data_IF_274554571406
#
_entry.id   IF_274554571406
#
_cell.length_a   1.000
_cell.length_b   1.000
_cell.length_c   1.000
_cell.angle_alpha   90.00
_cell.angle_beta   90.00
_cell.angle_gamma   90.00
#
_symmetry.space_group_name_H-M   'P 1'
#
loop_
_entity.id
_entity.type
_entity.pdbx_description
1 polymer ?
#
# COMPACT_ATOMS: atom_id res chain seq x y z
N UNK A 1 -1.98 -23.56 42.25
CA UNK A 1 -2.87 -24.41 42.70
C UNK A 1 -3.73 -23.46 42.67
N UNK A 2 -4.71 -23.04 42.29
CA UNK A 2 -5.83 -22.53 42.31
C UNK A 2 -7.47 -23.02 41.94
N UNK A 3 -8.45 -23.46 43.29
CA UNK A 3 -9.57 -23.87 42.70
C UNK A 3 -10.59 -23.16 42.07
N UNK A 4 -10.64 -23.26 40.74
CA UNK A 4 -11.90 -23.24 40.46
C UNK A 4 -13.42 -23.67 40.34
N UNK A 5 -13.95 -22.86 41.57
CA UNK A 5 -14.85 -23.48 42.05
C UNK A 5 -16.03 -23.33 40.76
N UNK A 6 -16.79 -24.51 40.15
CA UNK A 6 -17.67 -24.86 39.23
C UNK A 6 -19.38 -24.15 39.89
N UNK A 7 -19.43 -23.18 39.12
CA UNK A 7 -21.11 -22.72 39.64
C UNK A 7 -21.32 -22.89 38.45
N UNK A 8 -22.79 -23.92 38.16
CA UNK A 8 -23.55 -24.07 37.08
C UNK A 8 -24.34 -22.93 36.74
N UNK A 9 -24.74 -22.68 35.68
CA UNK A 9 -25.00 -21.00 35.59
C UNK A 9 -26.68 -21.89 35.30
N UNK A 10 -27.91 -21.51 36.14
CA UNK A 10 -29.33 -21.84 36.13
C UNK A 10 -29.58 -21.18 34.89
N UNK A 11 -29.89 -21.54 33.54
CA UNK A 11 -30.43 -20.64 32.77
C UNK A 11 -31.78 -20.07 32.74
N UNK A 12 -31.85 -18.95 32.46
CA UNK A 12 -33.38 -18.91 31.86
C UNK A 12 -33.92 -19.50 31.15
N UNK A 13 -35.16 -19.92 30.91
CA UNK A 13 -35.74 -20.62 29.59
C UNK A 13 -36.59 -19.68 29.28
N UNK A 14 -36.54 -18.61 28.69
CA UNK A 14 -37.17 -17.66 27.79
C UNK A 14 -37.10 -18.48 26.52
N UNK A 15 -38.14 -19.01 26.29
CA UNK A 15 -38.53 -19.35 25.07
C UNK A 15 -39.58 -18.36 24.34
N UNK A 16 -39.56 -17.14 24.12
CA UNK A 16 -40.07 -15.89 23.42
C UNK A 16 -39.28 -16.13 22.41
N UNK A 17 -40.35 -17.01 21.51
CA UNK A 17 -40.46 -16.83 20.29
C UNK A 17 -39.85 -15.53 19.03
N UNK A 18 -38.82 -15.69 18.08
CA UNK A 18 -38.29 -14.72 17.40
C UNK A 18 -39.25 -14.04 16.87
N UNK A 19 -39.37 -12.60 17.20
CA UNK A 19 -40.44 -11.82 16.52
C UNK A 19 -40.15 -11.35 15.17
N UNK A 20 -40.95 -12.09 14.38
CA UNK A 20 -41.19 -11.79 13.17
C UNK A 20 -40.27 -10.50 12.30
N UNK A 21 -40.38 -9.42 12.79
CA UNK A 21 -40.04 -8.08 12.28
C UNK A 21 -38.13 -8.23 12.54
N UNK A 22 -37.59 -9.02 13.33
CA UNK A 22 -36.19 -8.99 13.45
C UNK A 22 -35.31 -9.93 12.38
N UNK A 23 -35.68 -11.14 12.01
CA UNK A 23 -35.53 -12.20 11.27
C UNK A 23 -35.28 -11.76 9.62
N UNK A 24 -36.34 -10.38 9.24
CA UNK A 24 -36.28 -10.09 8.21
C UNK A 24 -35.15 -9.04 7.77
N UNK A 25 -35.05 -8.36 8.86
CA UNK A 25 -33.76 -6.94 9.37
C UNK A 25 -32.47 -7.86 8.61
N UNK A 26 -32.10 -8.91 9.50
CA UNK A 26 -31.20 -9.76 9.75
C UNK A 26 -30.39 -9.99 8.05
N UNK A 27 -31.63 -10.50 7.53
CA UNK A 27 -31.62 -11.26 6.27
C UNK A 27 -30.79 -9.98 5.51
N UNK A 28 -31.41 -8.84 5.35
CA UNK A 28 -31.32 -7.43 4.60
C UNK A 28 -30.04 -7.57 4.60
N UNK A 29 -29.55 -7.38 5.83
CA UNK A 29 -28.10 -6.79 6.04
C UNK A 29 -27.32 -7.90 5.66
N UNK A 30 -27.95 -9.52 6.03
CA UNK A 30 -26.39 -9.56 5.00
C UNK A 30 -26.50 -10.34 3.66
N UNK A 31 -27.31 -9.99 3.11
CA UNK A 31 -27.49 -10.06 1.63
C UNK A 31 -26.76 -8.27 1.20
N UNK A 32 -27.01 -7.61 1.36
CA UNK A 32 -26.29 -6.27 1.35
C UNK A 32 -24.46 -6.72 1.79
N UNK A 33 -23.77 -7.04 2.97
CA UNK A 33 -23.10 -7.04 3.09
C UNK A 33 -21.98 -8.07 1.69
N UNK A 34 -23.03 -9.50 1.51
CA UNK A 34 -22.30 -10.13 0.34
C UNK A 34 -22.26 -9.49 -0.93
N UNK A 35 -23.35 -8.75 -1.04
CA UNK A 35 -23.18 -7.86 -2.49
C UNK A 35 -21.89 -6.89 -2.50
N UNK A 36 -22.07 -6.08 -1.30
CA UNK A 36 -20.74 -4.90 -1.27
C UNK A 36 -19.11 -6.32 -1.07
N UNK A 37 -19.27 -6.91 -0.43
CA UNK A 37 -18.00 -8.46 -0.87
C UNK A 37 -17.88 -8.56 -1.52
N UNK A 38 -18.69 -8.84 -2.71
CA UNK A 38 -18.93 -9.45 -3.97
C UNK A 38 -18.27 -8.09 -5.36
N UNK A 39 -18.54 -7.03 -5.30
CA UNK A 39 -18.02 -5.83 -5.39
C UNK A 39 -16.53 -5.66 -5.23
N UNK A 40 -16.30 -5.66 -3.91
CA UNK A 40 -14.92 -5.58 -3.45
C UNK A 40 -13.97 -6.83 -4.25
N UNK A 41 -14.54 -7.61 -3.78
CA UNK A 41 -13.65 -9.05 -4.70
C UNK A 41 -13.62 -8.88 -6.23
N UNK A 42 -13.78 -8.32 -7.00
CA UNK A 42 -14.47 -8.01 -8.37
C UNK A 42 -13.21 -7.16 -8.43
N UNK A 43 -13.33 -6.34 -7.72
CA UNK A 43 -12.04 -5.19 -7.94
C UNK A 43 -10.89 -5.49 -7.46
N UNK A 44 -10.76 -6.50 -6.54
CA UNK A 44 -9.31 -7.43 -5.91
C UNK A 44 -8.94 -7.88 -7.25
N UNK A 45 -9.66 -8.39 -7.98
CA UNK A 45 -9.65 -9.57 -8.81
C UNK A 45 -8.74 -8.85 -9.82
N UNK A 46 -9.65 -7.52 -10.75
CA UNK A 46 -8.93 -6.32 -11.27
C UNK A 46 -7.10 -5.54 -10.92
N UNK A 47 -7.36 -5.62 -9.39
CA UNK A 47 -5.91 -5.16 -8.98
C UNK A 47 -4.93 -6.41 -9.29
N UNK A 48 -5.42 -7.71 -9.11
CA UNK A 48 -4.30 -8.94 -8.73
C UNK A 48 -4.07 -8.71 -10.42
N UNK A 49 -4.53 -8.59 -11.89
CA UNK A 49 -4.77 -8.49 -13.28
C UNK A 49 -3.68 -7.49 -13.19
N UNK A 50 -3.75 -6.33 -12.89
CA UNK A 50 -2.90 -5.23 -12.96
C UNK A 50 -1.53 -5.33 -12.31
N UNK A 51 -1.39 -5.53 -11.42
CA UNK A 51 -0.04 -5.42 -10.01
C UNK A 51 0.40 -7.02 -10.97
N UNK A 52 0.05 -8.04 -11.51
CA UNK A 52 0.97 -8.95 -12.40
C UNK A 52 1.18 -8.44 -13.46
N UNK A 53 0.73 -7.75 -13.89
CA UNK A 53 1.23 -7.74 -15.74
C UNK A 53 2.68 -6.47 -14.99
N UNK A 54 2.22 -5.46 -13.89
CA UNK A 54 3.19 -4.48 -13.42
C UNK A 54 4.80 -5.50 -12.49
N UNK A 55 4.47 -6.71 -12.35
CA UNK A 55 5.68 -7.34 -11.79
C UNK A 55 6.63 -7.94 -12.99
N UNK A 56 5.71 -8.34 -14.24
CA UNK A 56 6.20 -9.21 -15.13
C UNK A 56 6.77 -8.19 -16.04
N UNK A 57 6.75 -6.58 -16.19
CA UNK A 57 7.17 -5.75 -16.99
C UNK A 57 8.47 -5.08 -16.40
N UNK A 58 8.08 -5.29 -15.08
CA UNK A 58 10.12 -4.37 -14.49
C UNK A 58 10.48 -5.12 -13.59
N UNK A 59 9.92 -6.49 -12.97
CA UNK A 59 10.52 -7.56 -11.82
C UNK A 59 11.37 -6.45 -10.67
N UNK A 60 10.44 -5.29 -10.66
CA UNK A 60 10.71 -4.36 -9.17
C UNK A 60 10.22 -5.30 -7.93
N UNK A 61 11.19 -5.28 -6.55
CA UNK A 61 10.68 -5.92 -4.95
C UNK A 61 9.71 -5.15 -4.91
N UNK A 62 9.52 -3.54 -5.34
CA UNK A 62 8.29 -2.92 -4.59
C UNK A 62 6.84 -3.39 -5.58
N UNK A 63 7.04 -3.97 -6.54
CA UNK A 63 5.83 -3.89 -7.45
C UNK A 63 5.30 -5.85 -6.69
N UNK A 64 6.50 -6.61 -6.47
CA UNK A 64 5.97 -8.08 -5.72
C UNK A 64 5.60 -8.11 -4.84
N UNK A 65 5.52 -6.79 -3.46
CA UNK A 65 4.92 -6.03 -2.52
C UNK A 65 3.27 -5.75 -2.52
N UNK A 66 3.30 -4.52 -3.48
CA UNK A 66 2.15 -4.71 -4.61
C UNK A 66 1.03 -5.97 -4.44
N UNK A 67 1.24 -6.71 -5.54
CA UNK A 67 1.14 -8.60 -5.90
C UNK A 67 0.83 -8.71 -4.91
N UNK A 68 1.39 -8.91 -3.59
CA UNK A 68 1.11 -10.02 -2.42
C UNK A 68 0.21 -8.98 -1.62
N UNK A 69 0.09 -7.73 -1.68
CA UNK A 69 -0.76 -7.16 -0.57
C UNK A 69 -2.06 -7.23 -1.37
N UNK A 70 -2.10 -7.06 -2.69
CA UNK A 70 -3.83 -7.72 -3.26
C UNK A 70 -3.33 -8.99 -3.30
N UNK A 71 -3.26 -9.88 -3.50
CA UNK A 71 -3.27 -11.57 -3.27
C UNK A 71 -3.70 -11.15 -1.92
N UNK A 72 -2.85 -10.94 -0.59
CA UNK A 72 -3.08 -11.30 0.76
C UNK A 72 -4.89 -10.53 1.47
N UNK A 73 -5.52 -9.87 -0.03
CA UNK A 73 -6.92 -8.96 0.14
C UNK A 73 -7.59 -9.59 -0.40
N UNK A 74 -7.04 -10.29 -1.58
CA UNK A 74 -8.03 -11.10 -2.30
C UNK A 74 -8.19 -12.37 -1.46
N UNK A 75 -7.21 -13.35 -0.73
CA UNK A 75 -7.58 -14.18 0.33
C UNK A 75 -8.33 -13.89 1.47
N UNK A 76 -8.38 -12.72 1.91
CA UNK A 76 -9.58 -12.56 3.14
C UNK A 76 -10.63 -12.36 2.43
N UNK A 77 -10.76 -11.52 1.54
CA UNK A 77 -12.09 -11.17 0.65
C UNK A 77 -13.02 -12.27 0.33
N UNK A 78 -12.09 -13.28 -0.29
CA UNK A 78 -12.65 -14.13 -0.80
C UNK A 78 -13.09 -15.44 -0.10
N UNK A 79 -12.20 -15.51 1.07
CA UNK A 79 -12.64 -16.55 2.57
C UNK A 79 -14.25 -16.06 2.86
N UNK A 80 -14.29 -14.26 3.27
CA UNK A 80 -15.36 -13.79 4.06
C UNK A 80 -16.68 -14.22 2.85
N UNK A 81 -16.52 -13.95 1.69
CA UNK A 81 -17.55 -14.21 0.57
C UNK A 81 -18.11 -15.96 0.41
N UNK A 82 -16.95 -16.72 0.90
CA UNK A 82 -16.87 -17.98 0.93
C UNK A 82 -18.00 -18.62 2.00
N UNK A 83 -17.96 -17.80 3.17
CA UNK A 83 -18.17 -18.80 4.51
C UNK A 83 -19.84 -18.43 4.58
N UNK A 84 -20.61 -17.95 4.06
CA UNK A 84 -22.02 -18.25 3.61
C UNK A 84 -22.35 -19.22 3.04
N UNK A 85 -21.70 -19.28 2.25
CA UNK A 85 -21.24 -20.34 0.80
C UNK A 85 -20.62 -22.18 1.36
N UNK A 86 -20.12 -22.12 1.73
CA UNK A 86 -19.09 -23.05 2.18
C UNK A 86 -19.32 -23.33 3.83
N UNK A 87 -18.91 -24.71 4.12
CA UNK A 87 -18.59 -25.24 5.62
C UNK A 87 -17.55 -24.64 5.75
N UNK A 88 -16.78 -23.32 5.48
CA UNK A 88 -15.41 -23.18 6.32
C UNK A 88 -15.55 -23.03 7.85
N UNK A 89 -14.56 -23.54 8.13
CA UNK A 89 -14.44 -23.36 10.27
C UNK A 89 -14.25 -21.33 10.81
N UNK A 90 -14.85 -21.14 11.30
CA UNK A 90 -14.94 -19.68 11.74
C UNK A 90 -13.36 -19.08 11.98
N UNK A 91 -12.66 -20.26 12.99
CA UNK A 91 -10.94 -20.20 13.35
C UNK A 91 -10.70 -19.87 11.92
N UNK A 92 -10.57 -21.12 10.80
CA UNK A 92 -9.73 -20.66 10.01
C UNK A 92 -10.09 -19.29 9.26
N UNK A 93 -10.98 -18.73 8.54
CA UNK A 93 -11.61 -17.58 8.69
C UNK A 93 -10.92 -16.71 9.49
N UNK A 94 -11.10 -16.72 10.81
CA UNK A 94 -10.21 -16.07 11.68
C UNK A 94 -8.73 -15.61 11.48
N UNK A 95 -8.35 -16.37 11.23
CA UNK A 95 -6.57 -16.51 10.85
C UNK A 95 -6.14 -16.18 9.52
N UNK A 96 -7.18 -16.12 8.79
CA UNK A 96 -6.92 -16.03 7.29
C UNK A 96 -6.83 -14.10 7.92
N UNK A 97 -7.74 -13.88 8.05
CA UNK A 97 -8.00 -12.33 8.40
C UNK A 97 -7.08 -11.65 9.14
N UNK A 98 -6.85 -12.28 10.09
CA UNK A 98 -5.47 -11.70 10.75
C UNK A 98 -4.42 -11.89 10.03
N UNK A 99 -3.87 -12.87 10.06
CA UNK A 99 -2.63 -12.91 8.92
C UNK A 99 -2.66 -12.32 7.69
N UNK A 100 -3.66 -12.12 6.76
CA UNK A 100 -3.10 -11.12 5.70
C UNK A 100 -3.70 -9.54 6.41
N UNK A 101 -4.05 -9.49 7.11
CA UNK A 101 -4.60 -7.99 7.69
C UNK A 101 -3.39 -7.26 8.21
N UNK A 102 -2.55 -8.19 9.17
CA UNK A 102 -1.47 -8.06 9.41
C UNK A 102 -0.27 -7.54 8.54
N UNK A 103 0.13 -8.87 7.67
CA UNK A 103 0.91 -8.72 6.66
C UNK A 103 0.85 -7.78 5.82
N UNK A 104 -0.31 -7.46 5.08
CA UNK A 104 -0.94 -6.61 4.26
C UNK A 104 -0.68 -5.18 4.67
N UNK A 105 -1.06 -4.87 5.94
CA UNK A 105 -0.70 -3.65 6.68
C UNK A 105 1.11 -3.29 6.27
N UNK A 106 1.49 -4.27 7.47
CA UNK A 106 3.82 -4.78 7.16
C UNK A 106 4.06 -4.27 5.64
N UNK A 107 3.44 -4.14 4.91
CA UNK A 107 3.92 -4.62 2.78
C UNK A 107 3.34 -3.48 2.88
N UNK A 108 2.23 -2.52 2.80
CA UNK A 108 2.13 -1.24 2.33
C UNK A 108 2.89 -0.48 3.31
N UNK A 109 3.34 -0.53 4.36
CA UNK A 109 3.95 0.45 5.13
C UNK A 109 5.34 0.09 4.89
N UNK A 110 5.91 -0.64 4.68
CA UNK A 110 7.58 -0.91 4.02
C UNK A 110 7.53 -0.66 2.58
N UNK A 111 6.70 -0.46 1.80
CA UNK A 111 6.68 -0.07 0.31
C UNK A 111 6.49 1.49 0.52
N UNK A 112 6.14 2.31 1.56
CA UNK A 112 5.37 4.17 1.90
C UNK A 112 6.91 3.96 2.24
N UNK A 113 7.57 3.78 3.35
CA UNK A 113 8.64 3.59 3.97
C UNK A 113 9.69 3.87 2.76
N UNK A 114 10.11 2.44 1.90
CA UNK A 114 10.87 2.58 1.22
C UNK A 114 10.67 3.89 0.36
N UNK A 115 9.56 4.36 -0.39
CA UNK A 115 9.60 5.75 -0.87
C UNK A 115 10.12 7.07 -0.27
N UNK A 116 9.43 7.26 0.70
CA UNK A 116 9.98 8.35 1.92
C UNK A 116 11.82 7.95 2.30
N UNK A 117 12.41 7.13 2.22
CA UNK A 117 13.56 6.60 2.29
C UNK A 117 14.70 7.05 0.76
N UNK A 118 13.92 6.74 -0.06
CA UNK A 118 14.64 7.36 -1.06
C UNK A 118 14.64 8.86 -1.55
N UNK A 119 13.22 9.41 -1.24
CA UNK A 119 13.30 10.64 -0.93
C UNK A 119 14.02 11.84 -0.12
N UNK A 120 14.22 11.26 1.34
CA UNK A 120 15.15 11.65 2.15
C UNK A 120 16.48 11.15 2.38
N UNK A 121 17.18 11.28 1.24
CA UNK A 121 18.81 10.87 0.71
C UNK A 121 18.97 9.99 1.56
N UNK A 122 18.33 8.38 1.54
CA UNK A 122 18.98 7.55 2.24
C UNK A 122 18.87 7.70 3.86
N UNK A 123 18.77 8.62 4.50
CA UNK A 123 18.79 8.13 6.13
C UNK A 123 18.37 7.08 6.56
N UNK A 124 19.39 6.78 7.17
CA UNK A 124 19.48 5.27 7.91
C UNK A 124 18.62 5.41 9.04
N UNK A 125 17.97 6.69 10.04
CA UNK A 125 17.20 6.57 11.07
C UNK A 125 15.66 5.78 10.39
N UNK A 126 14.85 6.73 9.04
CA UNK A 126 13.93 6.34 8.75
C UNK A 126 13.60 4.74 8.56
N UNK A 127 14.82 3.96 8.19
CA UNK A 127 14.83 2.62 7.91
C UNK A 127 14.61 2.05 9.53
N UNK A 128 15.42 2.50 10.68
CA UNK A 128 15.30 2.09 11.25
C UNK A 128 14.15 1.66 12.11
N UNK A 129 13.67 3.18 12.19
CA UNK A 129 12.23 3.62 13.04
C UNK A 129 10.79 2.59 12.50
N UNK A 130 11.17 2.95 10.94
CA UNK A 130 10.05 2.62 10.40
C UNK A 130 10.07 0.75 10.36
N UNK A 131 10.86 0.32 10.51
CA UNK A 131 11.53 -1.71 10.66
C UNK A 131 11.12 -1.69 11.81
N UNK A 132 11.43 -0.83 13.02
CA UNK A 132 10.51 -1.39 14.19
C UNK A 132 9.00 -1.32 14.23
N UNK A 133 8.52 -0.22 13.81
CA UNK A 133 7.02 -0.44 13.50
C UNK A 133 6.55 -1.68 13.14
N UNK A 134 7.28 -2.06 11.32
CA UNK A 134 6.95 -3.25 10.71
C UNK A 134 7.03 -4.60 11.91
N UNK A 135 7.70 -4.79 12.99
CA UNK A 135 8.27 -5.45 13.33
C UNK A 135 6.80 -5.28 14.32
N UNK A 136 5.90 -4.48 14.74
CA UNK A 136 5.04 -4.02 15.88
C UNK A 136 4.08 -5.32 15.49
N UNK A 137 3.91 -4.84 14.02
CA UNK A 137 2.79 -5.79 12.79
C UNK A 137 3.30 -6.99 13.27
N UNK A 138 4.03 -8.11 13.28
CA UNK A 138 4.89 -9.12 13.20
C UNK A 138 4.60 -9.67 14.34
N UNK A 139 5.31 -8.55 15.65
CA UNK A 139 4.59 -9.06 16.96
C UNK A 139 3.31 -9.22 17.50
N UNK A 140 2.24 -8.40 16.82
CA UNK A 140 1.26 -8.21 16.63
C UNK A 140 0.24 -9.59 16.32
N UNK A 141 0.89 -10.03 14.81
CA UNK A 141 0.60 -11.66 14.43
C UNK A 141 0.96 -12.64 15.23
N UNK A 142 2.20 -12.38 15.60
CA UNK A 142 2.14 -13.58 16.39
C UNK A 142 1.86 -13.86 17.96
N UNK A 143 1.66 -12.83 18.79
CA UNK A 143 0.84 -12.27 20.01
C UNK A 143 -0.69 -13.07 19.87
N UNK A 144 -1.64 -12.65 18.98
CA UNK A 144 -2.78 -12.84 18.14
C UNK A 144 -2.61 -14.30 18.10
N UNK A 145 -1.36 -15.07 17.48
CA UNK A 145 -1.56 -16.34 17.51
C UNK A 145 -1.45 -17.60 18.62
N UNK A 146 -0.51 -16.97 19.61
CA UNK A 146 0.05 -18.05 20.36
C UNK A 146 -0.64 -17.67 21.76
N UNK A 147 -1.88 -16.46 21.87
CA UNK A 147 -1.85 -16.01 22.94
C UNK A 147 -3.53 -15.78 22.96
N UNK A 148 -3.77 -14.89 21.65
CA UNK A 148 -5.06 -14.33 21.69
C UNK A 148 -6.27 -15.31 21.18
N UNK A 149 -6.22 -16.36 21.34
CA UNK A 149 -7.08 -17.13 21.10
C UNK A 149 -8.69 -16.97 20.94
N UNK A 150 -9.54 -16.36 20.30
CA UNK A 150 -10.52 -15.51 20.47
C UNK A 150 -12.17 -16.70 20.14
N UNK A 151 -13.12 -17.33 21.22
CA UNK A 151 -14.12 -17.70 20.73
C UNK A 151 -14.87 -17.52 19.81
N UNK A 152 -15.03 -18.18 18.46
CA UNK A 152 -15.74 -17.57 17.60
C UNK A 152 -16.53 -18.99 17.29
N UNK A 153 -18.01 -18.24 17.00
CA UNK A 153 -19.14 -19.43 16.88
C UNK A 153 -19.75 -18.57 15.61
N UNK A 154 -20.44 -19.91 14.64
CA UNK A 154 -21.73 -19.43 13.41
C UNK A 154 -22.94 -19.31 14.30
N UNK A 155 -23.19 -17.65 13.56
CA UNK A 155 -24.56 -17.12 13.97
C UNK A 155 -25.52 -17.83 13.06
N UNK A 156 -27.03 -17.47 13.74
CA UNK A 156 -28.20 -18.09 12.57
C UNK A 156 -28.10 -18.31 11.03
N UNK A 157 -27.20 -17.34 10.66
CA UNK A 157 -27.05 -16.40 9.34
C UNK A 157 -25.63 -17.97 8.36
N UNK A 158 -25.16 -18.35 9.28
CA UNK A 158 -23.78 -18.74 8.61
C UNK A 158 -22.54 -18.26 8.84
N UNK A 159 -23.14 -16.72 8.89
CA UNK A 159 -21.85 -15.59 9.60
C UNK A 159 -20.82 -16.16 10.78
N UNK A 160 -19.66 -15.95 10.74
CA UNK A 160 -18.89 -15.99 11.44
C UNK A 160 -18.54 -15.24 12.50
N UNK A 161 -19.44 -14.92 14.21
CA UNK A 161 -19.21 -13.56 14.62
C UNK A 161 -18.01 -13.98 15.90
N UNK A 162 -17.74 -13.22 16.35
CA UNK A 162 -16.38 -12.98 17.06
C UNK A 162 -16.62 -12.28 18.25
N UNK A 163 -16.36 -12.76 19.05
CA UNK A 163 -16.88 -12.15 20.79
C UNK A 163 -15.08 -11.47 20.85
N UNK A 164 -15.40 -10.37 21.99
CA UNK A 164 -14.69 -9.87 22.58
C UNK A 164 -13.18 -9.02 21.15
N UNK A 165 -14.01 -8.40 19.98
CA UNK A 165 -12.40 -8.49 18.79
C UNK A 165 -12.03 -6.99 18.72
N UNK A 166 -12.69 -6.01 20.31
CA UNK A 166 -12.46 -4.89 20.67
C UNK A 166 -11.08 -4.61 21.01
N UNK A 167 -10.12 -5.30 21.62
CA UNK A 167 -8.58 -5.70 21.94
C UNK A 167 -7.86 -5.72 20.67
N UNK A 168 -8.35 -6.83 19.58
CA UNK A 168 -7.18 -6.93 18.59
C UNK A 168 -7.47 -5.43 18.09
N UNK A 169 -8.60 -5.13 17.45
CA UNK A 169 -9.27 -3.69 16.64
C UNK A 169 -8.11 -2.62 17.78
N UNK A 170 -8.60 -2.52 18.95
CA UNK A 170 -8.24 -1.31 19.52
C UNK A 170 -5.91 -0.87 19.16
N UNK A 171 -5.69 -1.93 19.30
CA UNK A 171 -4.11 -2.76 19.49
C UNK A 171 -3.65 -2.17 17.64
N UNK A 172 -4.41 -2.98 17.04
CA UNK A 172 -4.09 -2.66 15.11
C UNK A 172 -4.56 -1.32 14.72
N UNK A 173 -5.45 -0.59 15.81
CA UNK A 173 -5.85 1.03 14.90
C UNK A 173 -4.47 2.00 15.46
N UNK A 174 -4.20 1.49 16.69
CA UNK A 174 -3.26 1.86 17.47
C UNK A 174 -1.86 2.35 16.42
N UNK A 175 -1.22 0.69 16.46
CA UNK A 175 -0.34 0.82 15.42
C UNK A 175 -0.37 1.35 13.58
N UNK A 176 -1.56 1.54 13.57
CA UNK A 176 -1.99 2.04 12.17
C UNK A 176 -1.58 3.48 12.33
N UNK A 177 -2.52 4.10 12.93
CA UNK A 177 -2.08 5.59 13.82
C UNK A 177 -0.73 6.01 14.04
N UNK A 178 -0.01 5.47 14.78
CA UNK A 178 1.68 4.93 14.93
C UNK A 178 2.21 5.43 13.82
N UNK A 179 1.84 4.31 12.84
CA UNK A 179 2.65 4.53 11.35
C UNK A 179 1.95 5.13 10.46
N UNK A 180 1.22 5.68 10.64
CA UNK A 180 0.58 6.75 9.43
C UNK A 180 0.94 8.26 10.19
N UNK A 181 0.99 8.71 11.21
CA UNK A 181 1.66 9.57 11.87
C UNK A 181 3.22 9.84 11.25
N UNK A 182 4.23 8.58 11.73
CA UNK A 182 5.31 8.62 11.77
C UNK A 182 5.24 8.60 9.72
N UNK A 183 4.74 8.02 8.83
CA UNK A 183 4.77 8.30 7.65
C UNK A 183 4.71 9.67 6.95
N UNK A 184 3.70 10.40 7.76
CA UNK A 184 2.78 11.92 7.95
C UNK A 184 4.22 12.74 8.40
N UNK A 185 5.12 12.50 9.20
CA UNK A 185 6.40 13.23 9.67
C UNK A 185 7.15 12.97 8.84
N UNK A 186 7.42 11.87 7.83
CA UNK A 186 8.97 11.39 7.01
C UNK A 186 8.37 12.49 5.89
N UNK A 187 7.12 12.20 4.95
CA UNK A 187 6.69 12.89 3.96
C UNK A 187 7.08 14.52 4.63
N UNK A 188 6.37 15.09 5.40
CA UNK A 188 6.24 16.86 5.52
C UNK A 188 7.94 16.88 5.68
N UNK A 189 8.95 16.28 6.38
CA UNK A 189 10.16 16.61 6.22
C UNK A 189 11.16 16.97 4.92
N UNK A 190 10.52 15.23 4.05
CA UNK A 190 10.71 15.51 2.50
C UNK A 190 10.31 16.73 1.93
N UNK A 191 8.75 17.19 2.27
CA UNK A 191 8.69 18.18 1.29
C UNK A 191 9.14 19.31 1.94
N UNK A 192 9.20 19.89 2.93
CA UNK A 192 9.80 20.92 3.62
C UNK A 192 11.19 21.17 3.00
N UNK A 193 11.91 19.88 2.92
CA UNK A 193 13.77 19.75 2.88
C UNK A 193 13.57 20.06 1.16
N UNK A 194 12.95 19.63 0.53
CA UNK A 194 12.50 20.66 -1.40
C UNK A 194 12.31 21.31 -1.30
N UNK A 195 11.29 22.11 -0.64
CA UNK A 195 11.19 23.07 -0.72
C UNK A 195 11.67 24.25 -0.57
N UNK A 196 12.44 24.15 0.46
CA UNK A 196 13.51 24.75 1.14
C UNK A 196 15.34 25.01 -0.31
N UNK A 197 15.49 23.80 -0.71
CA UNK A 197 16.45 23.48 -1.94
C UNK A 197 16.25 23.48 -3.08
N UNK A 198 15.16 23.68 -3.48
CA UNK A 198 15.09 23.76 -5.36
C UNK A 198 13.60 24.82 -5.00
N UNK A 199 14.04 26.18 -5.45
CA UNK A 199 12.84 27.18 -5.69
C UNK A 199 12.88 27.38 -7.46
N UNK A 200 13.10 26.16 -7.72
CA UNK A 200 13.00 25.60 -9.50
C UNK A 200 11.93 24.69 -9.77
N UNK A 201 11.04 25.36 -10.36
CA UNK A 201 9.14 24.70 -11.04
C UNK A 201 9.46 23.51 -11.28
N UNK A 202 10.25 22.87 -12.17
CA UNK A 202 10.31 21.97 -12.65
C UNK A 202 10.24 20.06 -11.87
N UNK A 203 11.27 20.34 -10.48
CA UNK A 203 11.00 19.69 -9.45
C UNK A 203 9.57 19.01 -8.77
N UNK A 204 8.71 20.35 -8.66
CA UNK A 204 7.54 20.20 -8.06
C UNK A 204 6.34 19.27 -8.58
N UNK A 205 6.48 18.90 -9.72
CA UNK A 205 5.73 18.52 -10.30
C UNK A 205 6.24 16.59 -10.16
N UNK A 206 7.29 16.10 -10.09
CA UNK A 206 7.82 15.05 -9.81
C UNK A 206 7.35 14.58 -7.98
N UNK A 207 7.74 15.52 -7.25
CA UNK A 207 7.57 15.06 -5.83
C UNK A 207 5.51 15.31 -5.70
N UNK A 208 4.79 16.11 -6.44
CA UNK A 208 3.03 15.96 -6.22
C UNK A 208 2.41 15.00 -6.66
N UNK A 209 3.23 13.85 -7.61
CA UNK A 209 2.63 13.01 -7.76
C UNK A 209 2.85 11.73 -6.56
N UNK A 210 3.98 11.86 -6.52
CA UNK A 210 4.26 10.65 -5.51
C UNK A 210 3.67 10.79 -3.97
N UNK A 211 3.80 12.18 -3.77
CA UNK A 211 2.82 12.74 -2.28
C UNK A 211 1.96 13.04 -2.43
N UNK A 212 1.02 12.83 -3.11
CA UNK A 212 -0.67 13.26 -3.31
C UNK A 212 -0.74 11.70 -3.20
N UNK A 213 -0.29 10.43 -3.74
CA UNK A 213 -0.97 9.59 -3.57
C UNK A 213 -0.63 8.53 -2.17
N UNK A 214 0.86 9.13 -1.73
CA UNK A 214 0.94 8.85 0.01
C UNK A 214 0.10 9.34 1.05
N UNK A 215 -0.55 10.76 0.31
CA UNK A 215 -1.35 11.01 1.46
C UNK A 215 -2.59 10.58 1.41
N UNK A 216 -3.05 10.77 0.16
CA UNK A 216 -4.48 9.48 -0.05
C UNK A 216 -4.24 8.23 0.84
N UNK A 217 -3.24 7.23 0.50
CA UNK A 217 -3.41 6.05 1.76
C UNK A 217 -3.45 6.37 2.92
N UNK A 218 -2.80 7.46 3.60
CA UNK A 218 -2.55 7.88 5.12
C UNK A 218 -4.30 8.30 5.65
N UNK A 219 -4.69 9.23 4.53
CA UNK A 219 -5.87 9.71 4.63
C UNK A 219 -7.57 8.45 4.90
N UNK A 220 -6.74 7.90 3.90
CA UNK A 220 -7.75 6.47 3.67
C UNK A 220 -7.61 5.45 5.06
N UNK A 221 -6.59 5.35 5.56
CA UNK A 221 -6.22 4.76 6.55
C UNK A 221 -7.14 5.58 7.94
N UNK A 222 -6.47 6.62 8.06
CA UNK A 222 -7.39 7.41 9.19
C UNK A 222 -8.92 7.34 9.48
N UNK A 223 -9.30 7.46 8.09
CA UNK A 223 -11.12 7.25 7.85
C UNK A 223 -11.07 6.38 8.35
N UNK A 224 -10.83 5.53 7.48
CA UNK A 224 -10.99 3.66 7.75
C UNK A 224 -11.09 3.38 9.56
N UNK A 225 -10.23 4.18 10.26
CA UNK A 225 -9.72 3.89 11.61
C UNK A 225 -10.93 4.54 12.62
N UNK A 226 -10.79 5.78 12.00
CA UNK A 226 -12.47 6.77 12.60
C UNK A 226 -13.40 5.40 12.04
N UNK A 227 -13.87 4.77 11.41
CA UNK A 227 -15.15 4.55 11.09
C UNK A 227 -15.40 3.34 11.93
N UNK A 228 -14.27 2.53 11.73
CA UNK A 228 -14.09 1.46 13.05
C UNK A 228 -14.11 1.79 14.29
N UNK A 229 -13.18 2.88 14.89
CA UNK A 229 -13.56 3.21 16.23
C UNK A 229 -15.07 3.10 16.52
N UNK A 230 -15.99 4.50 16.06
CA UNK A 230 -16.91 4.72 16.09
C UNK A 230 -18.16 3.52 15.59
N UNK A 231 -17.72 2.38 15.75
CA UNK A 231 -18.65 1.27 15.17
C UNK A 231 -19.85 1.62 13.78
N UNK A 232 -19.80 2.61 13.57
CA UNK A 232 -20.60 3.05 12.28
C UNK A 232 -21.55 2.00 11.37
N UNK A 233 -20.70 0.65 11.42
CA UNK A 233 -21.07 -0.81 10.57
C UNK A 233 -21.20 -1.68 11.99
N UNK A 234 -21.18 -1.91 13.50
CA UNK A 234 -21.75 -2.47 13.75
C UNK A 234 -20.36 -3.72 14.31
N UNK A 235 -21.24 -5.31 13.83
CA UNK A 235 -20.28 -6.09 13.47
C UNK A 235 -19.46 -6.09 12.13
N UNK A 236 -19.87 -5.51 11.25
CA UNK A 236 -19.41 -5.40 9.74
C UNK A 236 -17.61 -4.69 10.29
N UNK A 237 -17.43 -4.00 11.17
CA UNK A 237 -16.04 -3.69 11.36
C UNK A 237 -15.13 -4.16 10.61
N UNK A 238 -14.93 -5.47 10.22
CA UNK A 238 -13.88 -6.46 10.08
C UNK A 238 -14.31 -5.99 8.28
N UNK A 239 -15.20 -5.62 7.52
CA UNK A 239 -15.61 -5.60 6.25
C UNK A 239 -15.25 -4.14 5.33
N UNK A 240 -15.55 -3.07 6.23
CA UNK A 240 -14.70 -2.20 6.59
C UNK A 240 -13.05 -1.78 6.18
N UNK A 241 -12.09 -3.14 6.55
CA UNK A 241 -10.95 -2.92 6.10
C UNK A 241 -10.59 -3.53 4.67
N UNK A 242 -11.68 -4.27 4.48
CA UNK A 242 -11.74 -5.15 3.08
C UNK A 242 -12.02 -3.58 1.94
N UNK A 243 -13.10 -3.02 2.18
CA UNK A 243 -12.71 -1.06 1.31
C UNK A 243 -11.71 -0.57 1.12
N UNK A 244 -10.62 -0.55 2.52
CA UNK A 244 -9.46 0.44 2.45
C UNK A 244 -8.52 -0.48 1.81
N UNK A 245 -8.16 -2.01 1.36
CA UNK A 245 -7.49 -2.55 0.84
C UNK A 245 -8.04 -2.43 -0.43
N UNK A 246 -9.42 -2.22 -0.93
CA UNK A 246 -9.54 -2.08 -2.08
C UNK A 246 -8.78 -0.26 -2.50
N UNK A 247 -9.35 0.41 -2.23
CA UNK A 247 -8.48 1.94 -1.66
C UNK A 247 -6.90 1.94 -2.21
N UNK A 248 -6.83 1.57 -1.36
CA UNK A 248 -5.14 0.95 -0.79
C UNK A 248 -4.64 0.53 -2.16
N UNK A 249 -5.19 -0.29 -2.49
CA UNK A 249 -4.44 -1.55 -3.68
C UNK A 249 -4.47 -0.60 -4.97
N UNK A 250 -5.72 -0.09 -5.21
CA UNK A 250 -5.82 0.73 -6.10
C UNK A 250 -5.01 2.09 -6.68
N UNK A 251 -5.09 2.75 -5.17
CA UNK A 251 -3.92 4.02 -5.37
C UNK A 251 -2.47 3.45 -5.47
N UNK A 252 -2.04 2.55 -4.89
CA UNK A 252 -0.84 1.87 -4.77
C UNK A 252 -0.36 1.62 -7.00
N UNK A 253 -1.29 0.59 -7.42
CA UNK A 253 -0.89 -0.05 -8.37
C UNK A 253 -1.32 1.81 -9.36
N UNK A 254 -2.23 2.29 -9.11
CA UNK A 254 -2.08 3.88 -9.68
C UNK A 254 -1.19 4.71 -9.88
N UNK A 255 -0.40 4.64 -8.80
CA UNK A 255 0.75 5.60 -8.83
C UNK A 255 2.08 4.38 -9.66
N UNK A 256 1.95 3.63 -9.26
CA UNK A 256 3.02 2.99 -10.45
C UNK A 256 2.93 2.74 -11.90
N UNK A 257 1.56 2.69 -11.95
CA UNK A 257 1.57 3.19 -13.43
C UNK A 257 1.64 4.54 -14.06
N UNK A 258 1.41 5.26 -13.05
CA UNK A 258 2.04 6.70 -13.43
C UNK A 258 3.17 7.34 -13.85
N UNK A 259 3.92 6.62 -12.42
CA UNK A 259 5.84 6.64 -12.49
C UNK A 259 6.53 5.69 -13.82
N UNK A 260 5.60 4.88 -14.10
CA UNK A 260 5.85 4.07 -15.34
C UNK A 260 5.83 4.98 -16.99
N UNK A 261 4.95 5.42 -16.97
CA UNK A 261 4.39 6.13 -18.20
C UNK A 261 4.98 7.20 -18.29
N UNK A 262 5.06 8.56 -17.00
CA UNK A 262 6.55 9.19 -16.93
C UNK A 262 7.93 8.61 -17.21
N UNK A 263 8.30 7.84 -16.61
CA UNK A 263 10.21 7.27 -17.05
C UNK A 263 9.98 6.91 -18.58
N UNK A 264 9.24 6.64 -19.10
CA UNK A 264 9.03 5.97 -20.25
C UNK A 264 9.22 7.28 -21.94
N UNK A 265 8.20 8.60 -21.29
CA UNK A 265 8.50 9.72 -22.04
C UNK A 265 9.26 10.76 -21.54
N UNK A 266 10.43 10.37 -20.48
CA UNK A 266 11.15 11.45 -20.25
C UNK A 266 12.40 11.03 -21.27
N UNK A 267 12.71 9.05 -21.21
CA UNK A 267 13.46 8.56 -22.14
C UNK A 267 13.46 8.79 -23.38
N UNK A 268 11.60 9.05 -24.04
CA UNK A 268 11.54 9.36 -25.28
C UNK A 268 12.33 10.80 -25.94
N UNK A 269 11.79 11.96 -24.59
CA UNK A 269 12.28 13.05 -24.90
C UNK A 269 14.06 13.15 -25.20
N UNK A 270 14.75 12.65 -24.14
CA UNK A 270 16.14 12.56 -23.73
C UNK A 270 17.01 11.63 -25.52
N UNK A 271 15.96 10.87 -26.01
CA UNK A 271 16.25 9.79 -27.02
C UNK A 271 16.16 11.08 -28.71
N UNK A 272 15.09 12.01 -28.50
CA UNK A 272 14.75 12.91 -29.37
C UNK A 272 15.90 13.96 -28.99
N UNK A 273 16.08 14.66 -28.19
CA UNK A 273 17.14 15.61 -27.82
C UNK A 273 18.59 14.94 -28.18
N UNK A 274 18.59 13.78 -28.13
CA UNK A 274 20.34 13.49 -28.62
C UNK A 274 20.68 13.41 -29.66
N UNK A 275 19.30 12.25 -30.43
CA UNK A 275 19.15 12.50 -32.12
C UNK A 275 19.08 14.11 -32.60
N UNK A 276 18.91 15.11 -32.37
CA UNK A 276 18.15 16.58 -32.59
C UNK A 276 19.49 17.08 -32.52
N UNK A 277 20.55 16.64 -31.63
CA UNK A 277 22.15 17.31 -31.49
C UNK A 277 22.99 17.02 -32.20
N UNK A 278 23.08 15.39 -32.95
CA UNK A 278 23.54 15.01 -33.60
C UNK A 278 23.21 15.66 -34.98
N UNK A 279 21.92 15.50 -35.21
CA UNK A 279 21.81 16.20 -36.51
C UNK A 279 22.56 17.50 -36.49
N UNK A 280 22.47 18.27 -35.54
CA UNK A 280 22.82 19.72 -35.34
C UNK A 280 24.44 19.68 -35.45
N UNK A 281 24.95 18.23 -35.01
CA UNK A 281 26.68 18.52 -34.96
C UNK A 281 27.21 18.48 -36.72
N UNK A 282 26.15 17.41 -37.40
CA UNK A 282 26.44 16.84 -38.94
C UNK A 282 26.66 18.59 -39.47
N UNK A 283 25.03 18.72 -39.60
CA UNK A 283 25.22 20.03 -40.79
C UNK A 283 26.36 21.13 -40.06
N UNK A 284 26.91 21.16 -38.68
CA UNK A 284 27.76 22.09 -38.61
C UNK A 284 29.14 21.63 -39.33
N UNK A 285 29.54 20.21 -39.13
CA UNK A 285 30.91 19.40 -40.12
C UNK A 285 30.73 19.99 -40.91
N UNK A 286 29.23 19.92 -42.35
CA UNK A 286 29.46 20.05 -43.38
C UNK A 286 29.56 21.38 -44.11
N UNK A 287 28.87 22.46 -43.01
CA UNK A 287 29.03 23.47 -43.52
C UNK A 287 30.81 24.42 -43.10
N UNK A 288 31.58 23.57 -42.37
CA UNK A 288 33.01 23.91 -42.40
C UNK A 288 33.71 22.80 -43.29
N UNK A 289 33.40 22.16 -43.99
CA UNK A 289 34.20 21.53 -45.04
C UNK A 289 33.83 22.39 -46.14
N UNK A 290 33.03 23.06 -46.94
CA UNK A 290 32.99 24.21 -47.58
C UNK A 290 33.38 25.36 -47.77
N UNK A 291 34.11 25.94 -46.59
CA UNK A 291 34.78 26.69 -46.32
C UNK A 291 35.90 26.85 -45.93
N UNK A 292 36.75 25.84 -45.97
CA UNK A 292 38.12 25.43 -46.10
C UNK A 292 38.35 25.64 -47.58
N UNK A 293 38.50 25.94 -48.08
CA UNK A 293 39.76 26.61 -49.37
C UNK A 293 40.85 27.09 -48.76
N UNK A 294 42.19 25.75 -49.27
CA UNK A 294 43.29 25.99 -48.69
C UNK A 294 44.27 27.06 -48.92
N UNK A 295 44.08 27.97 -47.70
CA UNK A 295 45.40 28.75 -46.84
C UNK A 295 46.24 27.88 -46.44
N UNK A 296 47.31 27.40 -47.31
CA UNK A 296 48.89 26.96 -47.03
C UNK A 296 49.27 28.58 -46.10
N UNK A 297 49.86 27.79 -45.21
CA UNK A 297 50.72 28.40 -44.34
C UNK A 297 50.47 28.36 -42.44
N UNK A 298 51.31 27.51 -42.15
CA UNK A 298 52.36 28.01 -40.82
C UNK A 298 50.88 27.14 -39.73
N UNK A 299 51.83 26.29 -39.01
CA UNK A 299 51.67 25.11 -37.74
C UNK A 299 51.96 25.97 -36.41
N UNK A 300 51.26 26.44 -35.90
CA UNK A 300 51.53 25.90 -34.43
C UNK A 300 50.41 25.59 -32.80
N UNK A 301 50.88 24.66 -32.80
CA UNK A 301 50.04 23.86 -31.33
C UNK A 301 49.03 24.87 -30.00
N UNK A 302 48.02 24.19 -29.65
CA UNK A 302 48.35 23.80 -28.53
C UNK A 302 47.15 22.65 -27.89
N UNK A 303 47.77 21.91 -27.26
CA UNK A 303 46.93 20.89 -26.23
C UNK A 303 46.39 21.22 -24.98
N UNK A 304 45.39 20.96 -24.92
CA UNK A 304 45.05 21.21 -23.60
C UNK A 304 44.69 19.64 -22.48
N UNK A 305 45.52 19.62 -21.69
CA UNK A 305 45.15 18.23 -20.68
C UNK A 305 44.55 18.00 -19.50
N UNK A 306 43.46 18.87 -19.46
CA UNK A 306 42.70 18.64 -18.44
C UNK A 306 41.21 19.14 -18.36
N UNK A 307 40.69 17.94 -19.05
CA UNK A 307 39.23 17.97 -19.33
C UNK A 307 39.01 16.76 -19.28
N UNK A 308 39.56 15.73 -17.95
CA UNK A 308 38.49 14.44 -18.12
C UNK A 308 38.75 14.16 -16.17
N UNK A 309 37.84 14.31 -15.73
CA UNK A 309 37.62 13.37 -14.09
C UNK A 309 36.22 14.48 -13.23
N UNK A 310 35.72 14.03 -14.19
CA UNK A 310 34.09 14.17 -13.04
C UNK A 310 33.10 13.41 -13.36
N UNK A 311 33.41 11.80 -13.78
CA UNK A 311 32.20 11.10 -13.97
C UNK A 311 32.37 9.85 -13.60
N UNK A 312 32.04 9.55 -11.72
CA UNK A 312 31.20 7.65 -11.70
C UNK A 312 31.21 7.68 -10.44
N UNK A 313 30.69 7.28 -9.70
CA UNK A 313 29.93 6.90 -8.41
C UNK A 313 29.73 7.58 -7.19
N UNK A 314 28.18 7.46 -7.17
CA UNK A 314 27.52 6.69 -6.57
C UNK A 314 25.89 6.78 -6.96
#
# INVERSE_FOLDING_TARGET
MMNATATSPSGPTDTSLPDHGTMSSEYRRAAWTMCYMSVCLTCVVWQIINASILVHRSRKLLHIGVLTETVLSFCSIGCSVLNPLTDLSCEFRYWVSIVAVNMGGAVVQTILLYKAYICYDRAKWLIFLGSAINLGYLALTFLYATIGRVPTFKDYTGSCVLNNLEWPAIAKLGLDILSNAFLSVAFLLVIYRHYRMFNNNLHKSLLSGGVLFSVGVIASNIITGILIATRTMGGLSADLYSFDWVITGYLLIKQFKFDHHRAEKEDDIISKTMAQSERGSRASYDSRQDRVHPLQGTEQLWACPQCNQVIMKH
#
